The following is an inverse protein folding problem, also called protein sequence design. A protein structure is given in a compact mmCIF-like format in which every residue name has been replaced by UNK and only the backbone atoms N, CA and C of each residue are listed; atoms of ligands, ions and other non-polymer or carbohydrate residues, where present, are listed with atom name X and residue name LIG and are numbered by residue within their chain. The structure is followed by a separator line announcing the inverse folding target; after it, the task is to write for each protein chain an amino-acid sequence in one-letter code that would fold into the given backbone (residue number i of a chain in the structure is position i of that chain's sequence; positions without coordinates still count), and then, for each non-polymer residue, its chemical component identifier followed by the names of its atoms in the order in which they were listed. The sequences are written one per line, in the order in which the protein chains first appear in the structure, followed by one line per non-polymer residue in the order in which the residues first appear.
data_IF_317500488093
#
_entry.id   IF_317500488093
#
_cell.length_a   1.000
_cell.length_b   1.000
_cell.length_c   1.000
_cell.angle_alpha   90.00
_cell.angle_beta   90.00
_cell.angle_gamma   90.00
#
_symmetry.space_group_name_H-M   'P 1'
#
loop_
_entity.id
_entity.type
_entity.pdbx_description
1 polymer ?
#
# COMPACT_ATOMS: atom_id res chain seq x y z
N UNK A 1 -6.71 -14.20 2.22
CA UNK A 1 -8.21 -13.73 1.85
C UNK A 1 -8.08 -12.24 1.34
N UNK A 2 -8.15 -11.99 -0.26
CA UNK A 2 -8.02 -10.96 -0.89
C UNK A 2 -9.41 -10.65 -0.50
N UNK A 3 -9.45 -9.03 -0.55
CA UNK A 3 -10.69 -8.12 -0.07
C UNK A 3 -10.28 -6.39 -1.05
N UNK A 4 -10.35 -6.74 -2.62
CA UNK A 4 -9.82 -5.31 -3.48
C UNK A 4 -11.01 -4.39 -2.35
N UNK A 5 -10.20 -2.89 -2.28
CA UNK A 5 -10.99 -1.76 -2.33
C UNK A 5 -11.72 -2.44 -0.97
N UNK A 6 -11.94 -3.21 0.21
CA UNK A 6 -13.09 -3.45 1.10
C UNK A 6 -14.24 -3.36 0.51
N UNK A 7 -14.58 -4.11 -0.57
CA UNK A 7 -15.79 -3.85 -1.68
C UNK A 7 -16.04 -5.59 -2.00
N UNK A 8 -14.76 -6.29 -1.99
CA UNK A 8 -15.30 -7.49 -2.10
C UNK A 8 -16.52 -8.23 -2.12
N UNK A 9 -17.33 -8.25 -0.91
CA UNK A 9 -18.87 -8.40 -0.72
C UNK A 9 -19.74 -7.53 -0.99
N UNK A 10 -19.53 -6.58 -1.69
CA UNK A 10 -20.47 -5.31 -2.16
C UNK A 10 -19.84 -4.69 -3.49
N UNK A 11 -19.52 -5.34 -4.50
CA UNK A 11 -19.20 -4.88 -5.94
C UNK A 11 -20.51 -5.37 -6.89
N UNK A 12 -21.50 -4.31 -6.93
CA UNK A 12 -22.37 -4.30 -7.53
C UNK A 12 -22.44 -4.44 -9.12
N UNK A 13 -21.09 -4.33 -9.67
CA UNK A 13 -21.20 -5.32 -10.87
C UNK A 13 -19.94 -5.38 -11.20
N UNK A 14 -19.40 -5.80 -12.66
CA UNK A 14 -18.39 -6.88 -12.66
C UNK A 14 -16.64 -5.88 -11.87
N UNK A 15 -15.76 -6.68 -11.49
CA UNK A 15 -15.12 -6.07 -10.69
C UNK A 15 -13.54 -5.84 -11.79
N UNK A 16 -13.40 -6.61 -12.79
CA UNK A 16 -12.72 -6.12 -13.45
C UNK A 16 -12.85 -4.76 -14.30
N UNK A 17 -14.39 -4.20 -14.66
CA UNK A 17 -15.08 -3.36 -14.99
C UNK A 17 -14.95 -2.09 -13.87
N UNK A 18 -15.06 -2.21 -12.46
CA UNK A 18 -15.00 -1.84 -11.48
C UNK A 18 -13.53 -1.26 -11.68
N UNK A 19 -12.13 -1.80 -11.49
CA UNK A 19 -11.14 -1.49 -11.79
C UNK A 19 -11.04 -0.29 -12.96
N UNK A 20 -11.59 -0.53 -14.21
CA UNK A 20 -11.20 0.18 -15.16
C UNK A 20 -12.09 1.58 -14.83
N UNK A 21 -13.18 1.81 -14.31
CA UNK A 21 -13.71 3.22 -13.72
C UNK A 21 -13.24 3.91 -13.13
N UNK A 22 -12.07 3.28 -11.92
CA UNK A 22 -11.42 4.01 -11.29
C UNK A 22 -9.76 4.90 -12.18
N UNK A 23 -9.51 3.81 -12.96
CA UNK A 23 -8.59 4.13 -13.59
C UNK A 23 -9.22 5.40 -14.48
N UNK A 24 -10.16 5.14 -15.26
CA UNK A 24 -11.08 5.70 -15.92
C UNK A 24 -10.99 7.89 -15.06
N UNK A 25 -10.93 7.72 -13.99
CA UNK A 25 -10.75 9.03 -13.12
C UNK A 25 -9.67 9.66 -13.12
N UNK A 26 -8.59 8.95 -13.27
CA UNK A 26 -7.02 9.48 -13.62
C UNK A 26 -6.95 9.96 -15.02
N UNK A 27 -8.05 9.79 -16.29
CA UNK A 27 -7.61 10.40 -17.37
C UNK A 27 -8.41 11.63 -17.36
N UNK A 28 -9.40 12.17 -16.70
CA UNK A 28 -10.21 12.98 -16.82
C UNK A 28 -9.72 14.45 -16.73
N UNK A 29 -10.26 14.99 -17.53
CA UNK A 29 -9.27 16.60 -17.37
C UNK A 29 -9.78 17.61 -16.02
N UNK A 30 -9.22 18.42 -15.25
CA UNK A 30 -9.49 19.47 -14.47
C UNK A 30 -10.01 18.58 -13.05
N UNK A 31 -9.67 17.12 -12.91
CA UNK A 31 -9.57 16.68 -11.81
C UNK A 31 -8.49 17.03 -10.99
N UNK A 32 -8.56 17.11 -9.69
CA UNK A 32 -7.35 17.16 -8.79
C UNK A 32 -7.69 15.61 -7.97
N UNK A 33 -6.86 14.85 -8.49
CA UNK A 33 -6.42 13.31 -7.82
C UNK A 33 -5.86 13.70 -6.56
N UNK A 34 -6.49 12.80 -5.47
CA UNK A 34 -5.82 12.06 -4.09
C UNK A 34 -4.76 12.13 -4.63
N UNK A 35 -3.92 12.06 -3.07
CA UNK A 35 -2.82 10.82 -3.33
C UNK A 35 -3.32 9.48 -2.81
N UNK A 36 -2.68 8.65 -3.09
CA UNK A 36 -3.43 6.85 -2.14
C UNK A 36 -2.41 6.26 -1.51
N UNK A 37 -2.41 5.79 -0.37
CA UNK A 37 -1.42 5.35 0.52
C UNK A 37 -2.48 4.21 0.85
N UNK A 38 -1.53 3.36 1.30
CA UNK A 38 -1.39 2.00 2.08
C UNK A 38 -1.01 1.88 3.56
N UNK A 39 -1.70 1.43 4.36
CA UNK A 39 -1.58 1.46 6.10
C UNK A 39 -1.23 -0.42 6.59
N UNK A 40 -1.05 -0.42 7.40
CA UNK A 40 -0.58 -1.88 8.39
C UNK A 40 -0.49 -1.46 9.86
N UNK A 41 -1.48 -1.62 10.29
CA UNK A 41 -1.75 -1.23 11.49
C UNK A 41 -1.37 -2.21 12.83
N UNK A 42 -1.33 -4.04 12.01
CA UNK A 42 -1.51 -5.23 12.34
C UNK A 42 -0.16 -5.74 12.54
N UNK A 43 0.87 -4.87 11.83
CA UNK A 43 2.12 -6.00 11.74
C UNK A 43 2.57 -6.70 12.99
N UNK A 44 3.10 -7.91 12.65
CA UNK A 44 3.79 -8.28 14.37
C UNK A 44 5.18 -8.25 14.18
N UNK A 45 5.80 -8.78 15.25
CA UNK A 45 7.38 -8.94 15.61
C UNK A 45 7.16 -10.70 15.62
N UNK A 46 8.23 -11.28 15.66
CA UNK A 46 8.37 -13.03 15.93
C UNK A 46 8.34 -13.23 16.92
N UNK A 47 7.77 -12.67 17.75
CA UNK A 47 7.02 -12.55 19.34
C UNK A 47 5.66 -12.85 19.16
N UNK A 48 4.95 -12.37 18.42
CA UNK A 48 3.64 -12.02 17.67
C UNK A 48 2.68 -10.82 17.87
N UNK A 49 3.58 -10.00 18.85
CA UNK A 49 3.24 -8.92 19.39
C UNK A 49 3.19 -7.93 18.46
N UNK A 50 2.23 -6.79 18.42
CA UNK A 50 1.94 -5.42 17.47
C UNK A 50 3.78 -4.77 17.66
N UNK A 51 3.67 -4.18 16.33
CA UNK A 51 4.89 -3.64 16.17
C UNK A 51 4.82 -2.29 16.36
N UNK A 52 3.39 -1.48 15.76
CA UNK A 52 2.60 -0.39 16.40
C UNK A 52 1.68 -0.45 16.92
N UNK A 53 1.76 0.63 18.28
CA UNK A 53 0.79 0.78 19.30
C UNK A 53 -0.88 0.84 18.87
N UNK A 54 -0.90 1.57 17.77
CA UNK A 54 -2.50 1.53 17.00
C UNK A 54 -3.36 2.77 17.94
N UNK A 55 -4.77 2.35 17.55
CA UNK A 55 -5.53 3.60 18.07
C UNK A 55 -5.35 4.86 17.73
N UNK A 56 -5.23 5.50 18.55
CA UNK A 56 -4.87 7.42 18.67
C UNK A 56 -3.71 7.53 18.24
N UNK A 57 -2.61 6.56 18.76
CA UNK A 57 -1.32 6.53 18.07
C UNK A 57 -0.86 6.71 16.44
N UNK A 58 -2.45 6.06 15.74
CA UNK A 58 -2.25 5.93 14.22
C UNK A 58 -2.37 7.65 13.95
N UNK A 59 -3.04 8.75 14.58
CA UNK A 59 -2.69 10.18 14.29
C UNK A 59 -1.31 10.74 13.69
N UNK A 60 -0.07 9.90 14.40
CA UNK A 60 0.99 10.12 13.83
C UNK A 60 1.32 10.11 12.54
N UNK A 61 0.85 8.96 11.65
CA UNK A 61 0.87 8.44 10.17
C UNK A 61 0.00 8.91 9.36
N UNK A 62 -1.29 9.74 10.21
CA UNK A 62 -1.98 11.11 9.48
C UNK A 62 -1.51 12.14 9.37
N UNK A 63 -0.24 12.54 10.13
CA UNK A 63 0.25 13.72 10.23
C UNK A 63 1.36 13.73 9.28
N UNK A 64 1.67 12.45 9.44
CA UNK A 64 2.72 11.89 7.66
C UNK A 64 2.38 11.88 6.25
N UNK A 65 0.89 11.68 6.54
CA UNK A 65 0.11 11.42 5.23
C UNK A 65 -0.02 12.96 4.81
N UNK A 66 -0.46 13.74 5.40
CA UNK A 66 -1.32 15.58 5.70
C UNK A 66 0.05 15.61 5.07
N UNK A 67 1.31 16.06 5.85
CA UNK A 67 2.37 16.92 5.47
C UNK A 67 3.18 16.15 3.71
N UNK A 68 2.89 15.04 2.80
CA UNK A 68 2.68 14.51 2.12
C UNK A 68 1.68 15.14 0.86
N UNK A 69 0.49 15.54 1.49
CA UNK A 69 -0.33 16.04 0.26
C UNK A 69 0.47 17.00 0.17
N UNK A 70 0.85 17.64 1.30
CA UNK A 70 1.39 19.41 1.38
C UNK A 70 2.81 18.89 0.86
N UNK A 71 2.96 18.51 -0.13
CA UNK A 71 4.17 17.80 -0.53
C UNK A 71 5.95 18.52 -0.10
N UNK A 72 5.48 17.64 1.11
CA UNK A 72 6.80 17.87 2.19
C UNK A 72 7.60 16.86 1.98
N UNK A 73 9.09 17.09 1.74
CA UNK A 73 10.33 16.14 1.25
C UNK A 73 10.43 14.68 2.33
N UNK A 74 9.71 14.48 2.85
CA UNK A 74 9.18 13.36 4.39
C UNK A 74 9.36 11.82 3.59
N UNK A 75 9.70 11.53 2.60
CA UNK A 75 9.34 9.86 1.84
C UNK A 75 10.59 9.90 1.27
N UNK A 76 10.80 8.59 1.37
CA UNK A 76 11.97 8.20 0.81
C UNK A 76 11.46 6.50 -0.67
N UNK A 77 11.74 6.51 -1.57
CA UNK A 77 11.51 5.72 -2.39
C UNK A 77 11.98 4.25 -2.27
N UNK A 78 11.59 3.23 -2.68
CA UNK A 78 11.33 1.81 -1.86
C UNK A 78 10.73 1.06 -3.56
N UNK A 79 10.92 -0.41 -2.96
CA UNK A 79 10.29 -1.66 -4.36
C UNK A 79 8.68 -1.10 -4.51
N UNK A 80 8.13 -0.78 -3.31
CA UNK A 80 7.03 -0.85 -3.10
C UNK A 80 5.87 0.92 -3.13
N UNK A 81 7.03 1.50 -3.03
CA UNK A 81 6.30 2.88 -3.27
C UNK A 81 7.29 3.96 -2.08
N UNK A 82 6.54 5.07 -1.87
CA UNK A 82 7.19 5.91 -0.94
C UNK A 82 7.29 5.12 0.61
N UNK A 83 7.52 5.59 1.31
CA UNK A 83 7.68 4.86 3.08
C UNK A 83 8.31 6.53 3.72
N UNK A 84 7.92 6.31 4.78
CA UNK A 84 8.81 7.64 5.54
C UNK A 84 10.10 7.45 5.41
N UNK A 85 10.79 8.49 5.66
CA UNK A 85 12.15 8.98 5.73
C UNK A 85 12.76 8.60 7.56
N UNK A 86 13.87 8.34 7.58
CA UNK A 86 13.88 8.13 9.12
C UNK A 86 13.70 9.33 9.76
N UNK A 87 13.13 9.50 10.76
CA UNK A 87 12.84 10.39 11.87
C UNK A 87 11.54 11.80 11.12
N UNK A 88 10.94 11.24 10.43
CA UNK A 88 10.25 11.92 9.38
C UNK A 88 8.39 12.02 10.28
N UNK A 89 8.62 10.32 10.85
CA UNK A 89 7.33 10.61 12.15
C UNK A 89 8.13 11.16 13.14
N UNK A 90 6.56 11.50 13.81
CA UNK A 90 6.68 12.40 15.05
C UNK A 90 6.29 11.42 16.25
N UNK A 91 7.30 10.81 16.59
CA UNK A 91 7.34 9.88 17.91
C UNK A 91 7.44 10.35 19.28
N UNK A 92 7.42 11.64 19.63
CA UNK A 92 7.70 12.26 20.74
C UNK A 92 6.20 11.92 21.57
N UNK A 93 6.44 11.76 22.89
CA UNK A 93 5.37 11.01 23.63
C UNK A 93 4.70 9.90 23.29
N UNK A 94 4.92 8.91 22.76
CA UNK A 94 4.30 7.65 21.98
C UNK A 94 5.00 6.74 23.30
N UNK A 95 4.39 5.61 23.71
CA UNK A 95 3.61 4.93 25.07
C UNK A 95 5.17 3.96 25.05
N UNK A 96 5.45 3.64 23.84
CA UNK A 96 6.34 2.21 23.43
C UNK A 96 6.84 2.70 21.72
N UNK A 97 8.17 2.81 22.09
CA UNK A 97 9.20 3.22 20.87
C UNK A 97 9.09 2.00 20.06
N UNK A 98 8.37 1.65 18.53
CA UNK A 98 8.44 1.00 18.08
C UNK A 98 10.16 0.98 17.15
N UNK A 99 10.28 -0.44 16.68
CA UNK A 99 11.40 -0.55 16.31
C UNK A 99 10.91 -0.15 14.64
N UNK A 100 11.61 0.72 13.84
CA UNK A 100 10.77 1.38 12.84
C UNK A 100 11.98 0.69 11.38
N UNK A 101 12.75 -0.12 11.80
CA UNK A 101 13.56 -0.84 10.81
C UNK A 101 13.12 -2.17 10.34
N UNK A 102 12.32 -2.91 11.43
CA UNK A 102 11.20 -4.04 11.52
C UNK A 102 10.13 -3.26 11.29
N UNK A 103 9.59 -2.79 10.80
CA UNK A 103 8.31 -1.80 10.93
C UNK A 103 8.31 -1.72 9.62
N UNK A 104 9.00 -1.30 8.64
CA UNK A 104 9.56 -0.85 7.33
C UNK A 104 9.96 -1.92 6.88
N UNK A 105 10.89 -2.92 7.10
CA UNK A 105 11.67 -3.86 6.29
C UNK A 105 10.72 -4.36 5.29
N UNK A 106 11.04 -4.80 4.35
CA UNK A 106 10.67 -5.23 3.21
C UNK A 106 11.40 -6.34 2.84
N UNK A 107 11.46 -7.64 3.09
CA UNK A 107 11.95 -9.18 2.64
C UNK A 107 11.52 -9.59 1.28
N UNK A 108 12.80 -9.10 0.34
CA UNK A 108 12.40 -9.98 -0.46
C UNK A 108 11.88 -11.09 -0.98
N UNK A 109 11.97 -12.31 -0.19
CA UNK A 109 11.31 -13.41 -0.35
C UNK A 109 10.08 -13.54 -0.14
N UNK A 110 9.01 -12.57 1.05
CA UNK A 110 8.12 -12.30 1.26
C UNK A 110 7.09 -11.45 -0.05
N UNK A 111 8.08 -10.10 -0.34
CA UNK A 111 7.12 -9.59 -1.55
C UNK A 111 7.69 -10.10 -3.00
N UNK A 112 8.49 -11.10 -3.12
CA UNK A 112 8.19 -12.19 -4.60
C UNK A 112 7.08 -13.40 -4.99
N UNK A 113 7.23 -13.61 -3.24
CA UNK A 113 5.47 -14.71 -2.33
C UNK A 113 4.63 -13.48 -2.83
N UNK A 114 4.49 -12.49 -2.39
CA UNK A 114 2.81 -11.88 -2.33
C UNK A 114 2.72 -11.38 -3.98
N UNK A 115 3.42 -11.02 -5.09
CA UNK A 115 3.91 -10.74 -6.38
C UNK A 115 3.06 -11.90 -7.01
N UNK A 116 3.49 -12.95 -6.79
CA UNK A 116 3.00 -14.17 -6.95
C UNK A 116 1.68 -14.64 -6.98
N UNK A 117 0.88 -14.16 -5.56
CA UNK A 117 -0.20 -14.35 -5.00
C UNK A 117 -0.87 -13.45 -5.66
N UNK A 118 -0.88 -12.51 -5.61
CA UNK A 118 -1.53 -11.11 -6.69
C UNK A 118 -1.73 -12.11 -7.73
N UNK A 119 -0.98 -11.91 -8.74
CA UNK A 119 -1.15 -12.56 -9.97
C UNK A 119 -1.68 -13.57 -10.07
N UNK A 120 -1.84 -14.88 -9.47
CA UNK A 120 -2.69 -15.96 -8.89
C UNK A 120 -4.16 -15.36 -9.00
N UNK A 121 -4.31 -14.46 -8.14
CA UNK A 121 -5.63 -13.79 -7.86
C UNK A 121 -6.02 -13.12 -8.97
N UNK A 122 -5.24 -12.35 -9.75
CA UNK A 122 -5.85 -11.51 -11.13
C UNK A 122 -6.45 -12.35 -11.59
N UNK A 123 -5.72 -13.58 -12.18
CA UNK A 123 -5.96 -14.59 -13.04
C UNK A 123 -7.29 -15.16 -12.94
N UNK A 124 -7.61 -15.98 -11.83
CA UNK A 124 -8.23 -16.49 -11.22
C UNK A 124 -9.89 -15.76 -10.97
N UNK A 125 -9.71 -14.51 -10.48
CA UNK A 125 -10.96 -13.65 -9.97
C UNK A 125 -11.34 -12.80 -10.80
N UNK A 126 -10.20 -12.22 -11.69
CA UNK A 126 -10.57 -11.02 -12.64
C UNK A 126 -10.34 -11.69 -14.26
N UNK A 127 -9.17 -12.58 -14.40
CA UNK A 127 -9.28 -13.06 -15.51
C UNK A 127 -9.03 -11.88 -17.05
N UNK A 128 -9.98 -11.99 -17.71
CA UNK A 128 -9.93 -11.42 -18.91
C UNK A 128 -10.46 -10.22 -18.89
N UNK A 129 -11.12 -9.86 -17.68
CA UNK A 129 -11.70 -8.64 -17.73
C UNK A 129 -10.91 -7.52 -16.74
N UNK A 130 -9.38 -8.01 -16.32
CA UNK A 130 -8.03 -7.16 -15.65
C UNK A 130 -7.54 -6.32 -16.97
N UNK A 131 -7.98 -4.75 -16.26
CA UNK A 131 -7.28 -3.60 -16.88
C UNK A 131 -5.64 -3.83 -17.26
N UNK A 132 -5.09 -3.75 -18.42
CA UNK A 132 -3.85 -3.63 -18.63
C UNK A 132 -3.07 -3.02 -17.89
N UNK A 133 -3.32 -1.42 -17.05
CA UNK A 133 -2.79 -1.11 -16.29
C UNK A 133 -2.49 -1.20 -15.55
N UNK A 134 -3.46 -2.13 -14.62
CA UNK A 134 -3.36 -3.06 -13.61
C UNK A 134 -2.55 -3.98 -13.68
N UNK A 135 -2.09 -4.87 -15.01
CA UNK A 135 -1.17 -5.73 -14.66
C UNK A 135 -0.31 -5.35 -15.03
N UNK A 136 -0.10 -4.57 -15.92
CA UNK A 136 1.43 -3.27 -15.92
C UNK A 136 1.90 -2.88 -14.56
N UNK A 137 0.80 -2.70 -13.54
CA UNK A 137 1.06 -2.06 -12.21
C UNK A 137 2.38 -3.20 -11.40
N UNK A 138 1.32 -4.30 -11.51
CA UNK A 138 1.83 -6.14 -10.80
C UNK A 138 3.19 -6.42 -11.65
N UNK A 139 3.56 -6.31 -12.98
CA UNK A 139 4.83 -6.42 -13.25
C UNK A 139 5.87 -5.57 -13.46
N UNK A 140 5.67 -4.45 -13.03
CA UNK A 140 6.44 -3.25 -12.91
C UNK A 140 6.88 -3.46 -11.34
N UNK A 141 5.88 -4.08 -10.07
CA UNK A 141 6.16 -4.34 -8.60
C UNK A 141 7.17 -5.67 -8.85
N UNK A 142 6.74 -6.55 -9.85
CA UNK A 142 7.67 -7.39 -10.03
C UNK A 142 9.01 -7.43 -10.26
N UNK A 143 9.35 -6.43 -11.15
CA UNK A 143 10.75 -6.07 -11.41
C UNK A 143 11.41 -5.00 -10.60
N UNK A 144 10.75 -4.58 -9.47
CA UNK A 144 11.32 -3.32 -8.41
C UNK A 144 11.42 -4.03 -7.72
N UNK A 145 10.82 -5.79 -7.38
CA UNK A 145 11.19 -6.41 -6.33
C UNK A 145 12.36 -7.56 -6.64
N UNK A 146 12.28 -7.65 -7.73
CA UNK A 146 13.71 -8.75 -8.08
C UNK A 146 14.83 -8.21 -8.39
N UNK A 147 15.15 -6.56 -7.99
CA UNK A 147 16.53 -5.86 -8.09
C UNK A 147 16.35 -4.85 -6.82
N UNK A 148 15.89 -5.41 -5.77
CA UNK A 148 16.36 -5.09 -4.44
C UNK A 148 17.24 -6.27 -4.03
#
# INVERSE_FOLDING_TARGET
MHDPFAMRPFFGYNFGHYLSHWLNMGTRQEVKLPKIFHVNWFRKDSQGKFLWPGFGDNSRVLDWILRRIENEDIAQTTAIGYIPKADSLRLEGISKLPDLNELFSLPKDFWLQEVEDIARYFDEQVGEDLPNEIADQLNSLKQRVNNM
#
